data_IF_000334818512
#
_entry.id   IF_000334818512
#
_cell.length_a   1.000
_cell.length_b   1.000
_cell.length_c   1.000
_cell.angle_alpha   90.00
_cell.angle_beta   90.00
_cell.angle_gamma   90.00
#
_symmetry.space_group_name_H-M   'P 1'
#
loop_
_entity.id
_entity.type
_entity.pdbx_description
1 polymer ?
#
# COMPACT_ATOMS: atom_id res chain seq x y z
N UNK A 1 22.49 11.62 24.89
CA UNK A 1 22.08 11.48 23.40
C UNK A 1 21.58 13.06 23.18
N UNK A 2 21.95 13.32 22.19
CA UNK A 2 21.94 14.73 21.51
C UNK A 2 20.12 15.06 20.87
N UNK A 3 19.37 15.71 21.97
CA UNK A 3 17.87 15.94 21.50
C UNK A 3 17.47 15.94 20.03
N UNK A 4 18.40 16.25 19.32
CA UNK A 4 18.26 16.92 17.91
C UNK A 4 18.51 15.80 16.69
N UNK A 5 19.62 14.79 17.34
CA UNK A 5 20.27 13.96 16.15
C UNK A 5 18.54 12.89 15.71
N UNK A 6 18.46 12.29 16.69
CA UNK A 6 17.31 11.50 16.63
C UNK A 6 15.67 12.05 15.98
N UNK A 7 15.31 13.20 16.08
CA UNK A 7 14.16 14.24 15.48
C UNK A 7 14.57 14.07 13.33
N UNK A 8 15.76 14.17 13.30
CA UNK A 8 16.37 14.82 12.32
C UNK A 8 16.14 13.07 11.37
N UNK A 9 16.35 11.75 12.17
CA UNK A 9 16.57 10.45 11.70
C UNK A 9 14.85 10.02 11.53
N UNK A 10 14.48 10.42 12.47
CA UNK A 10 12.78 9.75 12.28
C UNK A 10 12.05 11.01 11.17
N UNK A 11 12.34 11.95 10.56
CA UNK A 11 11.77 12.85 9.94
C UNK A 11 12.16 12.36 8.14
N UNK A 12 13.65 11.70 8.20
CA UNK A 12 14.03 11.07 6.74
C UNK A 12 13.67 10.14 6.96
N UNK A 13 12.89 9.31 8.30
CA UNK A 13 12.15 8.07 7.69
C UNK A 13 10.97 8.18 7.12
N UNK A 14 10.43 8.96 7.50
CA UNK A 14 9.00 9.19 7.22
C UNK A 14 8.96 9.89 5.70
N UNK A 15 9.86 10.64 5.50
CA UNK A 15 10.17 10.69 4.19
C UNK A 15 10.18 10.01 3.60
N UNK A 16 11.00 8.68 3.81
CA UNK A 16 11.08 7.68 2.70
C UNK A 16 10.16 6.48 2.82
N UNK A 17 9.11 6.78 3.68
CA UNK A 17 7.84 6.35 3.39
C UNK A 17 6.76 6.90 2.68
N UNK A 18 6.86 8.24 2.86
CA UNK A 18 5.59 9.09 1.58
C UNK A 18 6.56 8.53 0.46
N UNK A 19 7.73 8.87 0.16
CA UNK A 19 8.40 8.50 -1.04
C UNK A 19 8.04 7.38 -1.49
N UNK A 20 8.62 5.79 -0.96
CA UNK A 20 8.25 4.99 -1.55
C UNK A 20 6.59 4.53 -1.74
N UNK A 21 5.74 5.11 -0.76
CA UNK A 21 4.11 5.04 -1.31
C UNK A 21 3.62 5.75 -2.48
N UNK A 22 4.51 6.82 -3.01
CA UNK A 22 3.98 7.62 -3.50
C UNK A 22 4.85 7.32 -5.53
N UNK A 23 5.90 7.03 -5.15
CA UNK A 23 6.60 6.05 -6.01
C UNK A 23 5.28 4.59 -6.82
N UNK A 24 5.49 3.89 -5.66
CA UNK A 24 4.11 3.10 -5.97
C UNK A 24 3.02 3.10 -6.75
N UNK A 25 2.81 4.31 -6.09
CA UNK A 25 1.52 4.71 -6.63
C UNK A 25 1.66 5.42 -8.34
N UNK A 26 2.19 6.14 -8.88
CA UNK A 26 2.97 6.65 -9.29
C UNK A 26 3.38 5.60 -10.94
N UNK A 27 4.27 4.46 -10.18
CA UNK A 27 4.37 3.38 -10.67
C UNK A 27 3.21 2.69 -11.53
N UNK A 28 2.26 2.22 -10.71
CA UNK A 28 1.00 1.83 -10.51
C UNK A 28 0.11 2.70 -12.10
N UNK A 29 -0.03 3.89 -11.89
CA UNK A 29 -0.39 4.56 -12.93
C UNK A 29 0.20 4.66 -14.17
N UNK A 30 1.17 4.85 -14.53
CA UNK A 30 2.32 4.44 -15.63
C UNK A 30 2.20 3.63 -16.06
N UNK A 31 2.63 1.91 -15.46
CA UNK A 31 1.84 0.52 -16.11
C UNK A 31 0.75 0.60 -16.27
N UNK A 32 -0.31 0.72 -15.46
CA UNK A 32 -1.47 0.37 -16.23
C UNK A 32 -1.64 2.12 -17.80
N UNK A 33 -1.31 3.17 -17.99
CA UNK A 33 -1.25 3.97 -19.56
C UNK A 33 -0.71 2.95 -20.29
N UNK A 34 0.57 2.29 -19.71
CA UNK A 34 1.20 1.93 -21.05
C UNK A 34 0.88 0.36 -21.14
N UNK A 35 0.08 -0.53 -20.64
CA UNK A 35 -0.91 -1.52 -21.23
C UNK A 35 -2.03 -1.41 -21.52
N UNK A 36 -2.76 -0.13 -21.14
CA UNK A 36 -4.05 0.10 -22.24
C UNK A 36 -4.46 1.04 -23.16
N UNK A 37 -2.74 1.66 -23.34
CA UNK A 37 -3.05 2.37 -24.30
C UNK A 37 -3.49 1.57 -25.75
N UNK A 38 -4.71 2.27 -25.88
CA UNK A 38 -5.26 2.16 -28.05
C UNK A 38 -6.24 0.60 -27.84
N UNK A 39 -5.92 0.28 -26.34
CA UNK A 39 -6.79 -1.35 -26.29
C UNK A 39 -8.48 -1.00 -25.91
N UNK A 40 -9.19 -1.56 -26.59
CA UNK A 40 -10.66 -1.48 -26.03
C UNK A 40 -11.23 -2.75 -25.31
N UNK A 41 -11.86 -2.61 -24.52
CA UNK A 41 -12.49 -2.95 -22.83
C UNK A 41 -12.69 -4.42 -24.00
N UNK A 42 -12.25 -5.35 -23.37
CA UNK A 42 -12.89 -7.01 -23.71
C UNK A 42 -14.53 -7.04 -23.62
N UNK A 43 -15.36 -7.73 -24.65
CA UNK A 43 -16.63 -7.22 -24.14
C UNK A 43 -17.14 -8.80 -22.89
N UNK A 44 -17.56 -8.75 -21.98
CA UNK A 44 -18.26 -9.36 -20.76
C UNK A 44 -18.29 -10.81 -21.58
N UNK A 45 -17.54 -12.11 -21.50
CA UNK A 45 -18.09 -13.34 -21.49
C UNK A 45 -17.92 -13.90 -20.21
N UNK A 46 -19.28 -15.37 -20.06
CA UNK A 46 -19.32 -15.92 -18.76
C UNK A 46 -18.02 -16.59 -18.86
N UNK A 47 -17.32 -17.14 -19.29
CA UNK A 47 -15.76 -17.81 -18.66
C UNK A 47 -14.81 -17.15 -18.34
N UNK A 48 -14.84 -15.61 -18.08
CA UNK A 48 -14.03 -14.93 -17.50
C UNK A 48 -14.03 -14.34 -16.28
N UNK A 49 -15.15 -14.74 -15.23
CA UNK A 49 -15.48 -14.69 -13.90
C UNK A 49 -14.13 -15.39 -13.22
N UNK A 50 -13.56 -16.50 -13.40
CA UNK A 50 -12.27 -17.25 -12.63
C UNK A 50 -11.46 -16.19 -12.44
N UNK A 51 -11.46 -15.86 -13.83
CA UNK A 51 -9.92 -14.80 -14.41
C UNK A 51 -9.55 -13.39 -13.11
N UNK A 52 -11.38 -12.65 -12.55
CA UNK A 52 -11.30 -11.87 -12.30
C UNK A 52 -10.77 -11.96 -11.16
N UNK A 53 -11.02 -13.60 -10.28
CA UNK A 53 -10.67 -13.92 -8.79
C UNK A 53 -10.02 -13.72 -8.65
N UNK A 54 -8.63 -14.37 -9.35
CA UNK A 54 -7.09 -14.54 -9.41
C UNK A 54 -6.48 -13.25 -8.88
N UNK A 55 -6.89 -12.26 -9.46
CA UNK A 55 -6.26 -10.76 -8.92
C UNK A 55 -6.90 -9.99 -7.84
N UNK A 56 -8.21 -10.90 -6.98
CA UNK A 56 -9.19 -10.04 -5.89
C UNK A 56 -8.12 -10.88 -4.63
N UNK A 57 -7.62 -12.18 -5.12
CA UNK A 57 -6.86 -12.77 -3.76
C UNK A 57 -5.99 -11.69 -3.10
N UNK A 58 -5.21 -11.77 -3.42
CA UNK A 58 -3.70 -10.70 -3.55
C UNK A 58 -4.24 -8.82 -2.62
N UNK A 59 -5.28 -9.00 -3.05
CA UNK A 59 -6.17 -7.22 -2.83
C UNK A 59 -6.75 -7.88 -1.52
N UNK A 60 -7.05 -8.94 -1.26
CA UNK A 60 -7.93 -9.09 0.35
C UNK A 60 -7.00 -9.39 0.94
N UNK A 61 -5.03 -10.53 0.55
CA UNK A 61 -4.31 -10.45 1.79
C UNK A 61 -3.94 -8.81 2.18
N UNK A 62 -3.27 -8.39 0.63
CA UNK A 62 -3.24 -7.09 1.42
C UNK A 62 -3.89 -6.01 2.40
N UNK A 63 -5.52 -6.59 2.68
CA UNK A 63 -6.36 -5.34 3.18
C UNK A 63 -6.47 -7.10 4.50
N UNK A 64 -5.98 -7.26 4.30
CA UNK A 64 -5.73 -8.60 6.37
C UNK A 64 -4.24 -7.99 6.83
N UNK A 65 -3.58 -7.75 6.02
CA UNK A 65 -1.79 -7.15 6.58
C UNK A 65 -2.13 -5.82 7.00
N UNK A 66 -2.66 -5.07 6.16
CA UNK A 66 -3.09 -3.50 6.53
C UNK A 66 -3.88 -3.78 7.54
N UNK A 67 -5.35 -4.56 8.45
CA UNK A 67 -5.69 -4.21 9.26
C UNK A 67 -5.39 -5.02 10.81
N UNK A 68 -4.87 -6.41 10.26
CA UNK A 68 -4.67 -7.75 11.02
C UNK A 68 -3.20 -7.50 11.50
N UNK A 69 -1.94 -7.30 10.70
CA UNK A 69 -0.76 -7.46 10.55
C UNK A 69 0.07 -6.39 11.45
N UNK A 70 -0.35 -5.11 10.54
CA UNK A 70 0.23 -3.95 10.42
C UNK A 70 -0.09 -2.57 11.95
N UNK A 71 -1.19 -3.34 12.39
CA UNK A 71 -1.83 -2.50 14.06
C UNK A 71 -0.99 -2.93 15.00
N UNK A 72 -0.59 -4.45 14.93
CA UNK A 72 0.17 -5.39 15.80
C UNK A 72 2.06 -5.51 16.03
N UNK A 73 2.27 -4.48 14.96
CA UNK A 73 3.60 -4.29 14.72
C UNK A 73 4.59 -3.21 15.49
N UNK A 74 5.10 -3.97 16.62
CA UNK A 74 5.74 -2.90 17.60
C UNK A 74 6.95 -2.32 16.93
N UNK A 75 7.78 -3.06 16.13
CA UNK A 75 8.96 -2.98 15.83
C UNK A 75 8.60 -1.85 14.46
N UNK A 76 9.50 -0.56 13.93
CA UNK A 76 9.49 0.25 13.41
C UNK A 76 9.96 -0.22 11.91
N UNK A 77 11.03 -1.02 12.20
CA UNK A 77 11.49 -1.52 10.57
C UNK A 77 10.59 -2.92 10.20
N UNK A 78 10.06 -4.00 11.18
CA UNK A 78 8.53 -4.75 10.44
C UNK A 78 7.75 -4.23 10.17
N UNK A 79 6.96 -2.59 10.49
CA UNK A 79 6.17 -2.17 10.38
C UNK A 79 6.91 -2.08 8.60
N UNK A 80 7.50 -1.08 8.67
CA UNK A 80 7.88 -0.80 7.13
C UNK A 80 8.06 -1.99 6.12
N UNK A 81 8.91 -3.35 5.99
CA UNK A 81 8.69 -4.36 5.74
C UNK A 81 7.22 -5.20 5.65
N UNK A 82 6.52 -4.63 6.09
CA UNK A 82 4.41 -5.26 6.34
C UNK A 82 4.15 -4.40 5.46
N UNK A 83 4.66 -3.03 5.47
CA UNK A 83 4.32 -1.76 4.39
C UNK A 83 4.34 -2.21 3.12
N UNK A 84 5.56 -2.39 3.07
CA UNK A 84 6.07 -2.13 1.71
C UNK A 84 5.26 -3.84 0.75
N UNK A 85 5.11 -4.82 1.53
CA UNK A 85 4.82 -5.70 1.43
C UNK A 85 3.25 -6.10 0.96
N UNK A 86 2.67 -5.35 2.16
CA UNK A 86 0.92 -4.95 1.84
C UNK A 86 0.78 -4.09 0.30
N UNK A 87 1.62 -3.34 0.08
CA UNK A 87 1.60 -2.18 -1.04
C UNK A 87 2.00 -2.88 -2.29
N UNK A 88 2.86 -3.89 -2.36
CA UNK A 88 3.08 -4.68 -3.68
C UNK A 88 2.26 -5.82 -3.57
N UNK A 89 1.31 -6.27 -2.95
CA UNK A 89 0.11 -7.37 -3.17
C UNK A 89 -1.13 -6.48 -3.61
N UNK A 90 -1.44 -4.69 -3.52
CA UNK A 90 -2.34 -4.23 -4.00
C UNK A 90 -1.73 -4.04 -5.17
N UNK A 91 -0.69 -3.40 -5.47
CA UNK A 91 0.19 -3.04 -6.90
C UNK A 91 0.18 -4.93 -7.67
N UNK A 92 0.12 -5.79 -7.12
CA UNK A 92 -0.16 -7.31 -7.53
C UNK A 92 -0.98 -7.02 -7.82
N UNK A 93 -2.26 -6.81 -7.43
CA UNK A 93 -3.86 -6.93 -8.07
C UNK A 93 -3.74 -6.05 -9.21
N UNK A 94 -3.38 -4.87 -8.81
CA UNK A 94 -3.99 -4.16 -9.73
C UNK A 94 -3.17 -4.04 -11.23
N UNK A 95 -1.98 -4.80 -11.23
CA UNK A 95 -0.97 -5.06 -12.59
C UNK A 95 -1.75 -6.74 -12.99
N UNK A 96 -1.90 -7.67 -12.44
CA UNK A 96 -2.73 -8.89 -12.87
C UNK A 96 -3.60 -8.57 -13.15
N UNK A 97 -4.93 -7.66 -12.49
CA UNK A 97 -5.98 -7.06 -12.79
C UNK A 97 -5.72 -6.45 -14.44
N UNK A 98 -4.85 -5.61 -14.66
CA UNK A 98 -5.08 -4.92 -15.69
C UNK A 98 -4.63 -5.87 -17.07
N UNK A 99 -3.27 -7.05 -16.71
CA UNK A 99 -3.30 -8.12 -17.93
C UNK A 99 -4.10 -9.28 -17.78
N UNK A 100 -4.66 -9.82 -17.23
CA UNK A 100 -5.55 -10.97 -16.79
C UNK A 100 -6.87 -10.77 -16.93
N UNK A 101 -7.37 -9.33 -16.11
CA UNK A 101 -8.68 -9.10 -15.72
C UNK A 101 -10.26 -8.83 -16.92
N UNK A 102 -9.44 -8.95 -18.02
CA UNK A 102 -10.58 -8.72 -19.35
C UNK A 102 -11.44 -7.76 -19.07
N UNK A 103 -13.04 -8.07 -19.04
CA UNK A 103 -14.00 -7.19 -18.82
C UNK A 103 -13.97 -6.37 -17.73
N UNK A 104 -12.98 -6.99 -16.55
CA UNK A 104 -13.25 -5.86 -15.22
C UNK A 104 -11.76 -5.42 -15.06
N UNK A 105 -11.07 -5.40 -15.71
CA UNK A 105 -9.56 -4.62 -16.31
C UNK A 105 -9.55 -3.26 -15.28
N UNK A 106 -11.08 -2.43 -15.72
CA UNK A 106 -10.80 -1.07 -15.17
C UNK A 106 -10.75 -0.96 -13.48
N UNK A 107 -11.98 -1.92 -13.19
CA UNK A 107 -12.26 -2.04 -11.57
C UNK A 107 -11.24 -2.66 -10.86
N UNK A 108 -10.62 -3.55 -11.50
CA UNK A 108 -9.45 -4.15 -10.70
C UNK A 108 -8.46 -3.40 -10.23
N UNK A 109 -7.90 -1.92 -11.40
CA UNK A 109 -7.19 -1.31 -11.91
C UNK A 109 -7.21 -0.18 -10.55
N UNK A 110 -8.40 0.14 -10.54
CA UNK A 110 -9.06 1.17 -9.54
C UNK A 110 -9.44 0.55 -7.65
N UNK A 111 -9.38 -0.79 -8.09
CA UNK A 111 -9.35 -1.02 -6.52
C UNK A 111 -7.80 -1.80 -5.93
N UNK A 112 -7.27 -2.11 -7.05
CA UNK A 112 -5.36 -1.86 -6.92
C UNK A 112 -5.29 -0.33 -6.31
N UNK A 113 -5.58 0.73 -7.13
CA UNK A 113 -4.69 2.16 -6.87
C UNK A 113 -5.35 2.33 -5.40
N UNK A 114 -6.89 1.65 -5.22
CA UNK A 114 -7.42 1.74 -3.84
C UNK A 114 -7.15 1.11 -2.38
N UNK A 115 -6.48 0.20 -3.03
CA UNK A 115 -5.55 -0.65 -2.16
C UNK A 115 -4.27 -0.10 -1.94
N UNK A 116 -3.96 0.58 -2.80
CA UNK A 116 -2.47 1.44 -2.37
C UNK A 116 -2.81 2.63 -1.24
N UNK A 117 -4.03 3.38 -2.05
CA UNK A 117 -4.22 4.40 -1.20
C UNK A 117 -4.73 4.04 0.27
N UNK A 118 -5.18 2.87 0.47
CA UNK A 118 -5.67 2.66 2.08
C UNK A 118 -4.29 2.65 3.33
N UNK A 119 -2.84 2.35 1.94
CA UNK A 119 -1.54 2.31 2.88
C UNK A 119 -0.88 3.51 3.10
N UNK A 120 -1.82 4.86 2.70
CA UNK A 120 -1.19 5.78 3.06
C UNK A 120 -0.32 6.08 4.44
N UNK A 121 0.71 6.44 4.56
CA UNK A 121 1.73 6.52 5.78
C UNK A 121 1.32 7.16 7.25
N UNK A 122 -0.03 7.67 7.20
CA UNK A 122 -0.73 9.09 8.32
C UNK A 122 -0.02 7.78 9.94
N UNK A 123 -0.09 6.30 10.13
CA UNK A 123 0.67 5.53 10.94
C UNK A 123 1.60 5.65 11.29
N UNK A 124 2.86 6.25 10.41
CA UNK A 124 4.47 6.19 10.56
C UNK A 124 4.70 7.10 11.81
N UNK A 125 3.76 7.89 11.48
CA UNK A 125 4.12 9.72 12.17
C UNK A 125 4.00 8.58 14.04
N UNK A 126 2.74 8.22 14.63
CA UNK A 126 2.38 7.43 16.00
C UNK A 126 3.50 6.45 16.07
N UNK A 127 4.48 5.81 15.24
CA UNK A 127 5.73 4.95 15.62
C UNK A 127 6.66 5.51 15.83
N UNK A 128 6.57 7.12 15.76
CA UNK A 128 8.09 7.80 15.60
C UNK A 128 7.61 9.06 16.88
N UNK A 129 6.83 9.03 17.38
CA UNK A 129 6.06 9.90 18.56
C UNK A 129 6.74 9.48 19.53
N UNK A 130 7.98 9.78 20.57
CA UNK A 130 7.59 9.65 21.67
C UNK A 130 6.43 9.76 22.22
N UNK A 131 5.66 8.51 22.62
CA UNK A 131 4.56 8.63 23.49
C UNK A 131 5.09 9.88 24.74
N UNK A 132 5.02 10.87 24.60
CA UNK A 132 5.05 11.79 25.66
C UNK A 132 5.23 11.62 26.85
N UNK A 133 6.34 11.50 27.51
CA UNK A 133 6.80 11.19 28.82
C UNK A 133 5.72 11.59 29.71
N UNK A 134 5.06 10.90 30.17
CA UNK A 134 3.80 10.94 31.15
C UNK A 134 4.93 11.67 32.20
N UNK A 135 4.74 13.31 32.37
CA UNK A 135 5.27 13.81 33.23
C UNK A 135 4.27 13.58 33.77
N UNK A 136 4.87 12.29 35.28
CA UNK A 136 4.05 12.30 36.75
C UNK A 136 4.67 13.02 37.56
N UNK A 137 3.93 14.24 37.63
CA UNK A 137 4.92 15.15 39.12
C UNK A 137 4.56 14.69 40.28
N UNK A 138 5.32 13.73 40.48
CA UNK A 138 5.26 13.39 42.00
C UNK A 138 5.05 14.32 43.42
N UNK A 139 4.32 14.73 43.70
CA UNK A 139 4.30 16.00 44.94
C UNK A 139 4.72 15.60 46.28
#
# INVERSE_FOLDING_TARGET
MMPGYDDRKIKSRLKVWWITWALVLIWLLLAYSALTRGKPLPAPTKDNSLTGLIAVVPLFVSIVIRWLVLPRATDPNRAFVLFIVGIALAEGCGILGTVFGGPYRDSLFVLGGLGIAQYVPFYARKLFDPKGAGFIPNN
#
